data_IF_143963421437
#
_entry.id   IF_143963421437
#
_cell.length_a   1.000
_cell.length_b   1.000
_cell.length_c   1.000
_cell.angle_alpha   90.00
_cell.angle_beta   90.00
_cell.angle_gamma   90.00
#
_symmetry.space_group_name_H-M   'P 1'
#
loop_
_entity.id
_entity.type
_entity.pdbx_description
1 polymer ?
#
# COMPACT_ATOMS: atom_id res chain seq x y z
N UNK A 1 -14.24 5.79 18.56
CA UNK A 1 -14.76 6.01 17.02
C UNK A 1 -13.43 6.30 15.79
N UNK A 2 -13.70 7.94 16.42
CA UNK A 2 -12.85 8.86 15.77
C UNK A 2 -11.05 8.45 15.67
N UNK A 3 -10.42 7.60 16.51
CA UNK A 3 -8.97 7.54 16.57
C UNK A 3 -8.61 6.57 15.90
N UNK A 4 -9.91 5.82 15.79
CA UNK A 4 -9.70 4.57 14.58
C UNK A 4 -10.04 4.76 13.14
N UNK A 5 -10.51 6.16 13.11
CA UNK A 5 -10.88 6.30 11.78
C UNK A 5 -9.82 7.38 11.01
N UNK A 6 -8.97 7.78 12.03
CA UNK A 6 -7.59 9.10 11.86
C UNK A 6 -6.33 7.75 11.46
N UNK A 7 -6.31 6.68 12.11
CA UNK A 7 -5.09 6.09 12.37
C UNK A 7 -5.46 4.81 10.74
N UNK A 8 -6.57 4.83 10.56
CA UNK A 8 -7.15 3.90 8.74
C UNK A 8 -6.66 5.03 8.09
N UNK A 9 -7.40 6.32 8.66
CA UNK A 9 -6.92 7.07 7.05
C UNK A 9 -5.68 7.24 6.45
N UNK A 10 -4.38 7.65 7.82
CA UNK A 10 -3.27 8.01 7.96
C UNK A 10 -2.46 6.46 7.00
N UNK A 11 -3.07 5.17 7.45
CA UNK A 11 -2.45 3.67 6.75
C UNK A 11 -2.56 3.92 5.56
N UNK A 12 -4.06 4.62 5.31
CA UNK A 12 -4.43 4.19 3.75
C UNK A 12 -3.40 5.65 2.98
N UNK A 13 -3.60 6.47 3.34
CA UNK A 13 -2.73 7.41 3.26
C UNK A 13 -0.91 6.95 2.42
N UNK A 14 -0.36 6.58 4.01
CA UNK A 14 1.14 5.94 3.86
C UNK A 14 1.35 5.25 2.64
N UNK A 15 0.20 4.31 2.67
CA UNK A 15 0.34 3.05 1.41
C UNK A 15 0.01 3.80 0.64
N UNK A 16 -0.84 4.61 0.25
CA UNK A 16 -1.20 5.12 -1.48
C UNK A 16 0.46 5.50 -1.86
N UNK A 17 0.57 6.66 -0.98
CA UNK A 17 1.69 7.39 -1.53
C UNK A 17 3.44 6.39 -1.13
N UNK A 18 3.47 5.23 -0.97
CA UNK A 18 4.50 4.25 -1.08
C UNK A 18 3.82 3.31 -2.56
N UNK A 19 2.66 3.36 -2.56
CA UNK A 19 1.91 2.40 -4.25
C UNK A 19 2.18 3.46 -5.35
N UNK A 20 2.06 4.70 -5.05
CA UNK A 20 2.05 5.75 -6.21
C UNK A 20 3.74 5.82 -7.09
N UNK A 21 4.67 6.09 -5.46
CA UNK A 21 6.34 5.82 -5.67
C UNK A 21 6.90 4.80 -6.52
N UNK A 22 5.92 3.57 -6.22
CA UNK A 22 6.44 2.46 -6.63
C UNK A 22 6.08 2.10 -7.94
N UNK A 23 4.80 2.32 -8.17
CA UNK A 23 4.83 2.67 -9.56
C UNK A 23 5.01 3.17 -10.46
N UNK A 24 5.41 4.72 -10.38
CA UNK A 24 6.56 5.25 -10.86
C UNK A 24 8.12 4.40 -11.14
N UNK A 25 8.20 3.41 -10.46
CA UNK A 25 9.44 2.91 -10.31
C UNK A 25 9.43 1.83 -12.29
N UNK A 26 11.14 2.64 -12.41
CA UNK A 26 11.28 1.92 -13.61
C UNK A 26 11.66 0.49 -13.68
N UNK A 27 11.73 -0.36 -12.92
CA UNK A 27 11.16 -1.92 -12.50
C UNK A 27 10.15 -2.16 -13.33
N UNK A 28 9.25 -3.13 -13.74
CA UNK A 28 8.58 -3.83 -14.13
C UNK A 28 7.82 -4.36 -12.43
N UNK A 29 8.59 -4.92 -12.07
CA UNK A 29 7.78 -5.91 -10.79
C UNK A 29 7.36 -4.90 -9.59
N UNK A 30 8.25 -3.97 -9.58
CA UNK A 30 8.17 -2.33 -8.55
C UNK A 30 6.74 -1.71 -8.99
N UNK A 31 7.29 -1.34 -9.86
CA UNK A 31 5.56 -0.79 -11.21
C UNK A 31 4.52 -1.62 -10.58
N UNK A 32 4.25 -2.95 -11.21
CA UNK A 32 3.45 -3.16 -11.26
C UNK A 32 2.54 -3.45 -9.33
N UNK A 33 3.38 -3.97 -8.60
CA UNK A 33 3.08 -3.94 -7.05
C UNK A 33 2.58 -2.75 -6.53
N UNK A 34 3.28 -1.39 -6.95
CA UNK A 34 3.30 -0.10 -6.22
C UNK A 34 1.47 -0.06 -7.34
N UNK A 35 1.18 -0.39 -8.28
CA UNK A 35 -0.27 0.01 -9.00
C UNK A 35 -1.25 -0.81 -8.05
N UNK A 36 -0.96 -2.28 -8.07
CA UNK A 36 -1.89 -3.22 -7.16
C UNK A 36 -1.67 -2.33 -4.98
N UNK A 37 -1.04 -1.85 -4.70
CA UNK A 37 -1.13 -1.02 -4.01
C UNK A 37 -1.90 0.30 -3.48
N UNK A 38 -1.87 1.28 -4.94
CA UNK A 38 -2.54 2.12 -4.87
C UNK A 38 -4.04 1.92 -5.53
N UNK A 39 -4.34 0.46 -6.06
CA UNK A 39 -5.61 0.08 -6.41
C UNK A 39 -6.22 -0.59 -5.28
N UNK A 40 -5.97 -1.35 -4.23
CA UNK A 40 -6.25 -1.45 -3.04
C UNK A 40 -6.34 -0.73 -1.75
N UNK A 41 -5.59 0.38 -1.73
CA UNK A 41 -5.91 1.64 -1.06
C UNK A 41 -7.61 2.25 -1.46
N UNK A 42 -7.23 2.51 -3.00
CA UNK A 42 -8.39 3.19 -3.25
C UNK A 42 -10.09 2.43 -3.04
N UNK A 43 -9.64 1.00 -3.34
CA UNK A 43 -11.20 0.51 -3.11
C UNK A 43 -11.17 0.29 -1.43
N UNK A 44 -10.48 0.74 -0.75
CA UNK A 44 -10.54 0.49 1.04
C UNK A 44 -11.24 1.91 1.19
N UNK A 45 -10.70 3.65 0.81
CA UNK A 45 -11.24 4.52 0.71
C UNK A 45 -12.69 4.83 0.41
N UNK A 46 -13.07 4.00 -0.71
CA UNK A 46 -14.30 3.95 -1.25
C UNK A 46 -15.58 3.36 -0.45
N UNK A 47 -14.49 2.16 0.03
CA UNK A 47 -16.00 1.19 1.21
C UNK A 47 -15.88 1.63 2.51
N UNK A 48 -15.09 2.66 2.85
CA UNK A 48 -14.99 3.53 4.53
C UNK A 48 -16.18 4.35 3.88
N UNK A 49 -16.58 5.00 2.95
CA UNK A 49 -17.78 5.79 2.31
C UNK A 49 -18.67 5.11 2.71
N UNK A 50 -19.12 4.04 2.68
CA UNK A 50 -20.45 3.20 2.28
C UNK A 50 -20.67 2.21 3.00
N UNK A 51 -21.85 1.89 3.11
CA UNK A 51 -22.83 1.42 4.22
C UNK A 51 -22.67 -0.12 4.83
N UNK A 52 -21.80 -0.79 4.73
CA UNK A 52 -21.03 -2.15 5.57
C UNK A 52 -19.70 -1.63 6.28
N UNK A 53 -19.73 -0.67 6.87
CA UNK A 53 -18.30 -0.44 7.56
C UNK A 53 -16.92 -1.35 8.11
N UNK A 54 -17.86 -2.81 8.71
CA UNK A 54 -16.80 -3.26 9.82
C UNK A 54 -16.36 -4.54 8.72
N UNK A 55 -17.35 -5.77 7.86
CA UNK A 55 -16.65 -6.80 7.17
C UNK A 55 -15.55 -6.65 6.18
N UNK A 56 -16.42 -5.25 5.31
CA UNK A 56 -15.42 -4.78 4.06
C UNK A 56 -14.09 -4.31 4.18
N UNK A 57 -14.21 -3.69 5.82
CA UNK A 57 -13.10 -3.17 5.75
C UNK A 57 -11.87 -3.88 6.36
N UNK A 58 -11.77 -4.97 6.77
CA UNK A 58 -11.38 -5.80 7.01
C UNK A 58 -10.78 -6.71 6.24
N UNK A 59 -11.52 -6.81 5.18
CA UNK A 59 -10.87 -7.61 4.08
C UNK A 59 -9.89 -6.36 2.72
N UNK A 60 -10.54 -5.36 2.85
CA UNK A 60 -9.78 -4.28 2.38
C UNK A 60 -8.19 -4.27 3.00
N UNK A 61 -7.54 -3.88 4.19
CA UNK A 61 -6.53 -3.99 5.42
C UNK A 61 -6.11 -5.32 4.66
N UNK A 62 -6.56 -6.30 4.75
CA UNK A 62 -5.90 -7.83 4.42
C UNK A 62 -5.56 -7.83 3.02
N UNK A 63 -6.33 -7.15 1.98
CA UNK A 63 -5.88 -6.73 0.22
C UNK A 63 -4.05 -5.92 0.66
N UNK A 64 -4.35 -5.11 1.38
CA UNK A 64 -3.68 -3.56 1.31
C UNK A 64 -2.16 -4.32 2.05
N UNK A 65 -2.03 -5.27 2.85
CA UNK A 65 -1.37 -5.91 3.35
C UNK A 65 -0.57 -6.69 2.66
N UNK A 66 -1.15 -8.01 1.75
CA UNK A 66 -0.69 -8.44 1.05
C UNK A 66 -0.01 -7.62 -0.39
N UNK A 67 -0.26 -6.56 -1.17
CA UNK A 67 0.01 -5.88 -2.18
C UNK A 67 1.26 -5.13 -1.44
N UNK A 68 1.38 -4.58 -0.39
CA UNK A 68 2.43 -4.46 0.55
C UNK A 68 3.54 -5.04 0.53
N UNK A 69 3.27 -6.17 1.39
CA UNK A 69 4.35 -7.66 1.55
C UNK A 69 4.55 -8.08 -0.17
N UNK A 70 3.77 -7.94 -1.35
CA UNK A 70 4.37 -8.16 -2.91
C UNK A 70 5.16 -6.71 -3.27
N UNK A 71 5.37 -5.66 -2.59
CA UNK A 71 6.44 -4.29 -2.89
C UNK A 71 7.45 -4.85 -2.42
N UNK A 72 6.90 -4.85 -1.27
CA UNK A 72 8.75 -5.60 -0.22
C UNK A 72 9.23 -6.55 -0.57
N UNK A 73 8.79 -7.53 -1.22
CA UNK A 73 9.10 -8.69 -2.02
C UNK A 73 9.60 -7.84 -3.36
N UNK A 74 9.29 -7.75 -3.84
CA UNK A 74 10.14 -7.03 -5.29
C UNK A 74 10.60 -5.90 -5.16
N UNK A 75 10.79 -4.95 -4.10
CA UNK A 75 11.65 -3.94 -3.57
C UNK A 75 12.99 -5.03 -3.17
N UNK A 76 12.78 -6.43 -2.50
CA UNK A 76 14.11 -7.00 -2.28
C UNK A 76 14.98 -7.95 -3.12
N UNK A 77 13.75 -8.26 -4.24
CA UNK A 77 14.48 -9.13 -5.17
C UNK A 77 15.45 -8.18 -6.07
N UNK A 78 15.11 -7.30 -6.64
CA UNK A 78 16.01 -5.68 -7.40
C UNK A 78 16.93 -5.13 -6.02
N UNK A 79 17.28 -5.20 -4.82
CA UNK A 79 17.72 -3.90 -4.16
C UNK A 79 18.30 -5.11 -3.03
N UNK A 80 18.17 -5.87 -3.10
CA UNK A 80 19.16 -6.97 -2.27
C UNK A 80 18.09 -6.92 -0.84
N UNK A 81 18.70 -7.52 0.27
CA UNK A 81 18.74 -7.51 1.83
C UNK A 81 18.24 -5.83 2.26
N UNK A 82 17.40 -5.84 3.41
CA UNK A 82 17.23 -4.77 4.14
C UNK A 82 18.58 -4.15 4.79
N UNK A 83 18.67 -3.36 5.44
CA UNK A 83 18.67 -2.12 4.88
C UNK A 83 19.19 -1.63 3.59
N UNK A 84 18.38 -1.26 2.70
CA UNK A 84 18.49 -0.43 1.22
C UNK A 84 19.30 0.82 1.06
N UNK A 85 20.50 1.33 0.43
CA UNK A 85 21.35 2.12 0.46
C UNK A 85 19.93 3.20 0.56
N UNK A 86 19.91 4.03 1.59
CA UNK A 86 19.32 5.70 1.20
C UNK A 86 20.06 6.30 -0.24
N UNK A 87 19.66 6.62 -1.06
CA UNK A 87 20.68 7.35 -2.32
C UNK A 87 20.87 8.26 -1.60
N UNK A 88 22.15 8.36 -1.00
CA UNK A 88 23.23 9.46 -0.25
C UNK A 88 24.23 9.50 -2.10
N UNK A 89 24.13 10.04 -3.01
CA UNK A 89 24.89 10.71 -4.15
C UNK A 89 24.30 11.99 -4.17
#
# INVERSE_FOLDING_TARGET
MAMLVEEKDRFWSLNGVAGSRAAESTDPAVSAAGRELVLAVKEAGELDVGSDFTADTTESEARIGEAQQKLMTACRELLGEPPWPSQQD
#
